data_IF_783419344906
#
_entry.id   IF_783419344906
#
_cell.length_a   1.000
_cell.length_b   1.000
_cell.length_c   1.000
_cell.angle_alpha   90.00
_cell.angle_beta   90.00
_cell.angle_gamma   90.00
#
_symmetry.space_group_name_H-M   'P 1'
#
loop_
_entity.id
_entity.type
_entity.pdbx_description
1 polymer ?
#
# COMPACT_ATOMS: atom_id res chain seq x y z
N UNK A 1 -1.11 -6.55 19.13
CA UNK A 1 -2.01 -8.54 18.93
C UNK A 1 -2.19 -8.95 18.07
N UNK A 2 -3.30 -8.09 17.59
CA UNK A 2 -4.85 -9.38 16.52
C UNK A 2 -4.20 -9.22 15.58
N UNK A 3 -3.31 -8.64 14.58
CA UNK A 3 -2.96 -8.91 13.21
C UNK A 3 -2.20 -10.33 13.71
N UNK A 4 -1.18 -10.09 14.11
CA UNK A 4 -0.17 -11.39 14.48
C UNK A 4 -1.08 -12.18 14.95
N UNK A 5 -1.93 -12.43 15.63
CA UNK A 5 -3.07 -13.44 16.00
C UNK A 5 -3.90 -14.13 14.10
N UNK A 6 -4.40 -13.25 13.87
CA UNK A 6 -4.67 -13.57 12.01
C UNK A 6 -3.91 -14.27 11.13
N UNK A 7 -2.32 -13.64 11.38
CA UNK A 7 -1.83 -14.25 10.07
C UNK A 7 -0.95 -16.13 10.89
N UNK A 8 -1.08 -15.67 12.10
CA UNK A 8 -0.87 -17.08 12.52
C UNK A 8 -1.56 -18.84 12.89
N UNK A 9 -3.55 -17.71 12.65
CA UNK A 9 -4.32 -18.26 12.38
C UNK A 9 -4.32 -19.34 11.03
N UNK A 10 -3.98 -18.39 10.35
CA UNK A 10 -4.38 -18.94 9.01
C UNK A 10 -2.73 -19.94 8.45
N UNK A 11 -1.57 -19.45 9.02
CA UNK A 11 -0.26 -20.15 9.12
C UNK A 11 -1.03 -21.82 9.83
N UNK A 12 -1.44 -21.43 10.93
CA UNK A 12 -1.45 -22.71 12.08
C UNK A 12 -2.58 -23.94 11.06
N UNK A 13 -3.37 -23.17 10.37
CA UNK A 13 -4.41 -24.37 9.85
C UNK A 13 -3.82 -24.26 8.58
N UNK A 14 -2.68 -23.90 7.77
CA UNK A 14 -2.01 -24.03 6.70
C UNK A 14 -0.90 -25.70 7.38
N UNK A 15 -0.37 -25.16 8.11
CA UNK A 15 0.53 -26.27 9.29
C UNK A 15 -0.08 -27.47 9.68
N UNK A 16 -1.89 -26.99 10.07
CA UNK A 16 -2.98 -28.39 10.52
C UNK A 16 -3.24 -29.15 9.07
N UNK A 17 -3.22 -28.50 8.24
CA UNK A 17 -3.66 -29.48 6.64
C UNK A 17 -2.32 -30.14 6.33
N UNK A 18 -0.96 -29.30 6.53
CA UNK A 18 0.61 -30.15 5.88
C UNK A 18 0.59 -31.34 6.49
N UNK A 19 0.54 -31.01 8.28
CA UNK A 19 0.85 -31.95 9.38
C UNK A 19 -0.39 -33.39 9.00
N UNK A 20 -1.77 -33.32 8.42
CA UNK A 20 -2.43 -34.53 8.28
C UNK A 20 -2.04 -35.28 7.15
N UNK A 21 -1.38 -34.51 5.96
CA UNK A 21 -1.31 -35.31 4.88
C UNK A 21 -2.14 -34.86 3.84
N UNK A 22 -3.27 -33.61 4.39
CA UNK A 22 -4.34 -33.23 3.36
C UNK A 22 -3.72 -32.07 2.53
N UNK A 23 -3.11 -32.62 1.55
CA UNK A 23 -1.84 -31.92 0.45
C UNK A 23 -2.13 -32.79 -0.38
N UNK A 24 -1.81 -32.38 -1.89
CA UNK A 24 -1.91 -33.34 -3.04
C UNK A 24 0.10 -33.65 -3.02
N UNK A 25 0.20 -34.82 -2.94
CA UNK A 25 1.86 -35.04 -3.23
C UNK A 25 2.11 -35.39 -4.43
N UNK A 26 2.94 -34.30 -4.87
CA UNK A 26 3.77 -35.33 -6.74
C UNK A 26 5.05 -35.53 -6.14
N UNK A 27 4.53 -36.78 -7.51
CA UNK A 27 5.76 -37.41 -7.68
C UNK A 27 7.43 -37.00 -7.90
N UNK A 28 8.45 -37.75 -7.21
CA UNK A 28 9.79 -36.31 -7.10
C UNK A 28 10.14 -35.63 -8.31
N UNK A 29 9.47 -36.25 -9.47
CA UNK A 29 10.04 -35.75 -10.82
C UNK A 29 9.53 -34.65 -11.09
N UNK A 30 8.60 -33.90 -10.38
CA UNK A 30 7.97 -32.49 -10.61
C UNK A 30 9.19 -31.39 -9.98
N UNK A 31 9.44 -30.56 -11.02
CA UNK A 31 9.85 -29.19 -9.80
C UNK A 31 9.26 -28.68 -8.41
N UNK A 32 10.67 -28.58 -7.68
CA UNK A 32 10.49 -27.92 -6.77
C UNK A 32 9.04 -26.81 -6.61
N UNK A 33 8.89 -25.68 -7.41
CA UNK A 33 8.15 -24.61 -7.22
C UNK A 33 6.53 -25.13 -7.55
N UNK A 34 6.11 -25.70 -8.53
CA UNK A 34 5.39 -26.84 -9.02
C UNK A 34 4.32 -27.47 -7.90
N UNK A 35 5.56 -28.61 -7.31
CA UNK A 35 5.00 -29.16 -6.23
C UNK A 35 4.85 -28.71 -5.17
N UNK A 36 5.43 -27.48 -4.64
CA UNK A 36 4.70 -26.37 -3.66
C UNK A 36 3.14 -25.50 -4.03
N UNK A 37 2.89 -25.50 -5.14
CA UNK A 37 2.08 -24.72 -5.56
C UNK A 37 0.80 -25.23 -5.52
N UNK A 38 1.06 -26.90 -5.77
CA UNK A 38 -0.18 -27.65 -5.72
C UNK A 38 -0.36 -27.93 -4.83
N UNK A 39 1.03 -28.75 -3.11
CA UNK A 39 0.16 -28.66 -1.74
C UNK A 39 -0.21 -27.76 -1.25
N UNK A 40 -0.11 -26.12 -1.91
CA UNK A 40 -0.74 -25.07 -1.20
C UNK A 40 -2.16 -25.04 -1.65
N UNK A 41 -2.65 -25.90 -2.49
CA UNK A 41 -4.14 -25.45 -3.30
C UNK A 41 -5.37 -26.11 -2.38
N UNK A 42 -4.99 -27.46 -1.20
CA UNK A 42 -6.48 -27.85 -1.25
C UNK A 42 -6.29 -26.87 0.72
N UNK A 43 -5.40 -26.07 0.99
CA UNK A 43 -5.10 -25.72 2.42
C UNK A 43 -5.80 -24.22 1.49
N UNK A 44 -5.44 -23.70 0.89
CA UNK A 44 -6.34 -22.49 0.08
C UNK A 44 -7.79 -22.61 -0.21
N UNK A 45 -8.13 -23.87 -0.65
CA UNK A 45 -9.59 -24.25 -0.80
C UNK A 45 -9.93 -24.08 0.34
N UNK A 46 -9.60 -24.84 1.58
CA UNK A 46 -10.03 -24.86 2.86
C UNK A 46 -10.26 -23.49 3.89
N UNK A 47 -9.19 -23.04 3.44
CA UNK A 47 -9.01 -21.46 3.95
C UNK A 47 -10.24 -20.73 3.37
N UNK A 48 -10.42 -20.21 1.84
CA UNK A 48 -11.45 -20.17 1.16
C UNK A 48 -12.94 -20.02 1.67
N UNK A 49 -13.17 -20.97 1.81
CA UNK A 49 -14.45 -22.06 2.25
C UNK A 49 -15.03 -21.54 3.53
N UNK A 50 -14.00 -21.60 4.22
CA UNK A 50 -14.03 -20.95 6.07
C UNK A 50 -14.58 -19.69 5.73
N UNK A 51 -13.80 -18.80 5.51
CA UNK A 51 -13.76 -17.42 5.51
C UNK A 51 -15.71 -17.19 4.35
N UNK A 52 -15.98 -18.17 3.47
CA UNK A 52 -17.30 -17.81 3.00
C UNK A 52 -18.46 -18.02 3.93
N UNK A 53 -18.12 -19.09 4.79
CA UNK A 53 -19.17 -19.80 5.77
C UNK A 53 -19.43 -18.67 6.64
N UNK A 54 -17.80 -18.04 6.74
CA UNK A 54 -17.85 -16.90 8.15
C UNK A 54 -18.99 -16.11 7.36
N UNK A 55 -18.35 -15.53 6.58
CA UNK A 55 -19.17 -14.33 5.46
C UNK A 55 -20.75 -14.11 5.38
N UNK A 56 -20.80 -15.64 4.74
CA UNK A 56 -22.56 -16.04 4.69
C UNK A 56 -23.27 -15.93 6.21
N UNK A 57 -22.16 -16.62 7.12
CA UNK A 57 -22.89 -16.55 8.78
C UNK A 57 -23.57 -14.69 9.01
N UNK A 58 -22.18 -14.31 8.67
CA UNK A 58 -22.19 -12.61 8.88
C UNK A 58 -23.36 -11.87 8.04
N UNK A 59 -23.31 -11.98 6.85
CA UNK A 59 -24.54 -11.41 5.82
C UNK A 59 -26.38 -12.00 6.23
N UNK A 60 -26.20 -13.49 7.11
CA UNK A 60 -27.30 -13.71 7.66
C UNK A 60 -28.01 -12.83 8.58
N UNK A 61 -26.85 -12.45 9.63
CA UNK A 61 -26.55 -11.40 11.04
C UNK A 61 -26.88 -9.97 10.39
N UNK A 62 -27.30 -9.68 8.90
CA UNK A 62 -27.52 -8.11 8.52
C UNK A 62 -26.25 -7.35 8.38
N UNK A 63 -24.94 -8.66 8.52
CA UNK A 63 -23.87 -7.72 8.30
C UNK A 63 -22.36 -7.95 6.88
N UNK A 64 -21.60 -7.94 6.95
CA UNK A 64 -20.46 -8.15 5.90
C UNK A 64 -19.03 -8.48 6.84
N UNK A 65 -18.32 -9.25 6.48
CA UNK A 65 -16.73 -9.52 7.02
C UNK A 65 -15.97 -7.87 6.62
N UNK A 66 -16.85 -7.38 5.38
CA UNK A 66 -15.78 -6.12 5.55
C UNK A 66 -16.52 -4.93 6.14
N UNK A 67 -18.07 -4.78 6.06
CA UNK A 67 -18.52 -4.44 7.41
C UNK A 67 -18.22 -4.19 8.68
N UNK A 68 -17.79 -5.72 9.18
CA UNK A 68 -17.04 -5.95 10.85
C UNK A 68 -15.44 -5.56 10.66
N UNK A 69 -14.53 -5.25 10.11
CA UNK A 69 -13.56 -4.91 9.84
C UNK A 69 -13.55 -3.25 9.40
N UNK A 70 -14.30 -3.07 8.82
CA UNK A 70 -15.09 -1.01 8.63
C UNK A 70 -15.60 -0.62 10.17
N UNK A 71 -16.10 -0.80 10.89
CA UNK A 71 -16.66 -0.58 12.17
C UNK A 71 -15.83 -0.18 12.93
N UNK A 72 -14.80 -1.01 13.28
CA UNK A 72 -13.76 -0.07 14.52
C UNK A 72 -12.64 0.82 13.54
N UNK A 73 -12.78 0.73 12.26
CA UNK A 73 -12.12 1.81 11.83
C UNK A 73 -12.73 3.18 11.24
N UNK A 74 -14.35 2.97 11.48
CA UNK A 74 -14.92 4.20 10.95
C UNK A 74 -15.15 5.97 11.30
N UNK A 75 -14.37 5.72 12.61
CA UNK A 75 -13.95 6.74 13.39
C UNK A 75 -12.74 7.58 12.34
N UNK A 76 -11.59 6.46 11.48
CA UNK A 76 -10.62 6.81 10.77
C UNK A 76 -10.93 7.74 9.65
N UNK A 77 -12.68 7.05 9.05
CA UNK A 77 -12.91 8.06 8.11
C UNK A 77 -13.29 9.41 8.13
N UNK A 78 -14.03 9.70 9.04
CA UNK A 78 -13.78 11.49 9.59
C UNK A 78 -12.15 12.14 9.18
N UNK A 79 -11.29 11.49 10.12
CA UNK A 79 -10.23 11.83 10.31
C UNK A 79 -9.06 11.92 8.91
N UNK A 80 -9.90 10.83 7.88
CA UNK A 80 -9.07 10.94 6.70
C UNK A 80 -9.67 11.77 5.74
N UNK A 81 -10.24 12.54 5.62
CA UNK A 81 -10.96 13.74 5.19
C UNK A 81 -10.66 14.93 5.82
N UNK A 82 -9.30 15.47 6.69
CA UNK A 82 -9.21 16.48 7.25
C UNK A 82 -7.88 16.46 7.07
N UNK A 83 -7.01 17.44 6.64
CA UNK A 83 -5.89 17.85 6.31
C UNK A 83 -4.90 17.29 7.52
N UNK A 84 -5.33 17.03 8.72
CA UNK A 84 -4.13 16.88 9.97
C UNK A 84 -4.27 14.99 9.55
N UNK A 85 -5.59 14.30 9.32
CA UNK A 85 -5.68 12.70 9.37
C UNK A 85 -4.83 12.70 7.97
N UNK A 86 -4.44 13.27 6.95
CA UNK A 86 -4.09 13.28 5.69
C UNK A 86 -2.10 13.08 6.13
N UNK A 87 -2.16 13.94 6.79
CA UNK A 87 -0.60 14.29 7.69
C UNK A 87 -0.03 13.04 7.92
N UNK A 88 -1.15 12.59 9.14
CA UNK A 88 -0.62 11.63 10.09
C UNK A 88 -0.32 9.78 9.03
N UNK A 89 -1.33 9.98 8.07
CA UNK A 89 -1.28 8.64 7.11
C UNK A 89 0.05 8.76 6.47
N UNK A 90 0.66 10.21 6.26
CA UNK A 90 1.74 10.21 5.32
C UNK A 90 3.01 9.82 6.04
N UNK A 91 2.87 10.52 7.47
CA UNK A 91 3.96 10.23 8.07
C UNK A 91 3.91 8.82 8.64
N UNK A 92 3.30 8.28 8.86
CA UNK A 92 2.69 6.52 9.22
C UNK A 92 3.29 6.09 8.18
N UNK A 93 3.32 6.13 6.92
CA UNK A 93 3.64 5.35 5.64
C UNK A 93 5.32 5.30 5.52
N UNK A 94 5.92 6.41 5.85
CA UNK A 94 6.98 6.59 5.54
C UNK A 94 7.63 6.83 6.87
N UNK A 95 7.04 6.24 7.89
CA UNK A 95 7.29 5.97 9.41
C UNK A 95 8.26 4.51 9.12
N UNK A 96 7.31 3.90 8.41
CA UNK A 96 7.51 2.56 8.31
C UNK A 96 8.71 2.21 7.22
N UNK A 97 8.64 2.85 5.84
CA UNK A 97 9.75 2.88 5.49
C UNK A 97 11.20 2.87 6.22
N UNK A 98 11.25 3.87 6.81
CA UNK A 98 12.56 4.36 7.81
C UNK A 98 13.01 3.19 8.54
N UNK A 99 12.16 1.92 9.15
CA UNK A 99 12.39 1.18 9.84
C UNK A 99 12.57 -0.13 8.86
N UNK A 100 13.12 0.12 7.09
CA UNK A 100 12.52 -0.91 6.36
C UNK A 100 11.21 -1.89 6.39
N UNK A 101 9.95 -1.17 6.87
CA UNK A 101 8.77 -2.16 6.44
C UNK A 101 8.20 -1.28 5.33
N UNK A 102 7.62 -2.42 4.12
CA UNK A 102 7.09 -1.53 3.13
C UNK A 102 5.63 -0.82 3.84
N UNK A 103 5.69 0.38 4.11
CA UNK A 103 4.57 1.17 5.02
C UNK A 103 3.16 1.58 4.51
N UNK A 104 3.74 2.07 2.85
CA UNK A 104 2.26 1.77 1.51
C UNK A 104 1.77 1.02 1.45
N UNK A 105 2.26 -0.45 1.32
CA UNK A 105 1.04 -1.18 1.23
C UNK A 105 0.47 -1.92 2.32
N UNK A 106 1.08 -1.45 3.89
CA UNK A 106 -0.20 -1.25 4.96
C UNK A 106 -0.97 -0.35 5.10
N UNK A 107 -0.58 0.22 5.27
CA UNK A 107 -1.41 1.81 5.40
C UNK A 107 -2.91 1.97 4.15
N UNK A 108 -2.10 1.80 2.68
CA UNK A 108 -3.05 1.49 1.47
C UNK A 108 -4.03 0.73 1.33
N UNK A 109 -3.66 -0.41 2.29
CA UNK A 109 -4.80 -1.74 2.05
C UNK A 109 -5.86 -1.32 2.78
N UNK A 110 -5.50 -0.50 3.85
CA UNK A 110 -6.35 -0.05 5.30
C UNK A 110 -7.03 1.54 5.06
N UNK A 111 -6.71 1.94 3.67
CA UNK A 111 -7.54 3.17 3.26
C UNK A 111 -8.06 2.96 1.84
N UNK A 112 -7.73 1.64 1.64
CA UNK A 112 -8.79 1.19 0.18
C UNK A 112 -10.05 1.73 0.15
N UNK A 113 -11.04 1.08 0.96
CA UNK A 113 -12.07 1.09 1.31
C UNK A 113 -12.77 2.69 1.12
N UNK A 114 -11.67 3.64 2.23
CA UNK A 114 -12.24 4.72 2.00
C UNK A 114 -12.16 5.77 0.85
N UNK A 115 -10.88 5.60 0.27
CA UNK A 115 -10.65 6.29 -1.15
C UNK A 115 -11.78 5.64 -1.94
N UNK A 116 -12.02 4.25 -2.00
CA UNK A 116 -13.16 4.19 -2.88
C UNK A 116 -14.71 4.74 -2.35
N UNK A 117 -14.93 4.66 -1.27
CA UNK A 117 -15.87 5.43 -0.97
C UNK A 117 -16.13 7.45 -1.12
N UNK A 118 -14.50 7.70 -0.77
CA UNK A 118 -14.61 8.96 -1.21
C UNK A 118 -14.88 8.75 -2.38
N UNK A 119 -14.55 8.49 -3.64
CA UNK A 119 -14.39 8.37 -5.07
C UNK A 119 -16.23 8.71 -5.02
N UNK A 120 -16.85 7.47 -4.77
CA UNK A 120 -18.27 7.29 -5.25
C UNK A 120 -19.00 8.50 -4.69
N UNK A 121 -18.78 9.28 -3.73
CA UNK A 121 -18.87 10.31 -2.80
C UNK A 121 -18.59 11.87 -4.21
N UNK A 122 -17.47 11.79 -4.51
CA UNK A 122 -17.27 13.00 -5.32
C UNK A 122 -17.76 12.88 -6.56
N UNK A 123 -18.23 11.13 -7.07
CA UNK A 123 -18.95 11.18 -8.18
C UNK A 123 -20.30 11.85 -7.87
N UNK A 124 -21.14 11.96 -6.71
CA UNK A 124 -22.20 12.17 -6.48
C UNK A 124 -22.58 13.38 -6.26
N UNK A 125 -20.91 14.22 -6.46
CA UNK A 125 -20.65 16.00 -6.03
C UNK A 125 -20.23 16.31 -4.53
N UNK A 126 -19.88 15.44 -4.06
CA UNK A 126 -19.21 15.96 -2.52
C UNK A 126 -17.43 15.70 -3.66
N UNK A 127 -16.71 16.85 -1.85
CA UNK A 127 -15.68 17.04 -2.42
C UNK A 127 -14.53 16.75 -1.49
N UNK A 128 -13.85 15.25 -1.31
CA UNK A 128 -12.85 14.56 -0.52
C UNK A 128 -11.45 14.25 -1.57
N UNK A 129 -10.26 14.60 -0.55
CA UNK A 129 -9.35 15.16 -1.51
C UNK A 129 -8.44 13.62 -1.41
N UNK A 130 -9.41 12.72 -0.27
CA UNK A 130 -8.36 11.58 -0.38
C UNK A 130 -8.93 10.59 -1.44
N UNK A 131 -9.43 10.25 -2.41
CA UNK A 131 -10.17 9.56 -3.16
C UNK A 131 -8.82 9.50 -4.66
N UNK A 132 -9.51 8.14 -5.26
CA UNK A 132 -8.99 7.97 -6.54
C UNK A 132 -7.46 7.78 -6.31
N UNK A 133 -6.74 8.51 -7.40
CA UNK A 133 -5.30 8.34 -7.86
C UNK A 133 -4.72 10.03 -6.82
N UNK A 134 -5.09 10.29 -5.77
CA UNK A 134 -4.76 11.26 -4.85
C UNK A 134 -3.26 10.65 -4.50
N UNK A 135 -2.76 9.75 -4.14
CA UNK A 135 -1.54 9.37 -3.87
C UNK A 135 -0.77 9.27 -4.97
N UNK A 136 -0.83 8.81 -6.03
CA UNK A 136 0.47 8.20 -6.97
C UNK A 136 0.79 9.72 -7.71
N UNK A 137 -0.71 10.53 -8.21
CA UNK A 137 -0.88 11.62 -8.85
C UNK A 137 -0.02 13.16 -8.11
N UNK A 138 -0.19 12.99 -6.83
CA UNK A 138 -0.07 13.79 -5.97
C UNK A 138 1.29 13.74 -4.49
N UNK A 139 1.14 12.54 -4.30
CA UNK A 139 1.97 12.84 -2.86
C UNK A 139 3.11 11.95 -3.04
N UNK A 140 2.93 10.83 -4.13
CA UNK A 140 4.18 10.04 -4.30
C UNK A 140 4.53 10.02 -5.59
N UNK A 141 5.23 11.09 -6.10
CA UNK A 141 5.63 11.10 -7.48
C UNK A 141 7.26 10.62 -7.35
N UNK A 142 6.95 9.72 -7.94
CA UNK A 142 8.26 8.82 -8.25
C UNK A 142 8.52 8.27 -6.89
N UNK A 143 7.56 7.34 -6.67
CA UNK A 143 7.04 6.56 -5.47
C UNK A 143 7.53 7.16 -4.10
N UNK A 144 7.85 6.42 -3.11
CA UNK A 144 7.39 6.67 -1.77
C UNK A 144 8.47 7.63 -1.29
N UNK A 145 8.27 8.76 -0.70
CA UNK A 145 8.55 10.05 -0.20
C UNK A 145 9.33 10.92 -1.23
N UNK A 146 8.22 11.10 -2.37
CA UNK A 146 8.02 11.48 -3.38
C UNK A 146 9.61 11.83 -4.56
N UNK A 147 10.17 10.67 -4.42
CA UNK A 147 11.70 10.68 -4.62
C UNK A 147 11.76 11.24 -6.39
N UNK A 148 11.29 11.41 -7.26
CA UNK A 148 11.38 11.35 -8.83
C UNK A 148 12.30 12.71 -8.80
N UNK A 149 12.42 13.78 -7.99
CA UNK A 149 13.11 14.79 -7.73
C UNK A 149 14.48 14.63 -7.62
N UNK A 150 14.65 13.65 -6.38
CA UNK A 150 15.89 13.37 -6.26
C UNK A 150 16.70 12.16 -7.29
N UNK A 151 15.61 11.24 -8.06
CA UNK A 151 16.02 10.81 -9.12
C UNK A 151 16.79 11.46 -10.06
N UNK A 152 16.22 12.38 -10.80
CA UNK A 152 16.40 13.39 -11.91
C UNK A 152 17.97 14.06 -10.87
N UNK A 153 18.21 14.77 -9.66
CA UNK A 153 19.18 15.39 -9.69
C UNK A 153 20.24 14.41 -9.56
N UNK A 154 20.02 13.40 -8.87
CA UNK A 154 21.26 12.53 -8.72
C UNK A 154 21.90 12.19 -10.62
N UNK A 155 20.76 12.12 -11.65
CA UNK A 155 21.15 11.11 -12.48
C UNK A 155 22.03 12.35 -13.33
N UNK A 156 21.64 13.47 -12.77
CA UNK A 156 22.23 14.55 -13.76
C UNK A 156 23.28 15.40 -13.23
N UNK A 157 22.97 15.82 -12.14
CA UNK A 157 23.86 16.46 -11.10
C UNK A 157 24.56 16.09 -10.21
N UNK A 158 24.71 14.85 -9.74
CA UNK A 158 25.65 14.36 -8.29
C UNK A 158 26.73 14.36 -8.83
N UNK A 159 27.97 14.50 -8.17
CA UNK A 159 29.52 14.56 -8.49
C UNK A 159 29.71 13.15 -8.67
N UNK A 160 29.24 12.06 -7.74
CA UNK A 160 29.43 10.86 -7.72
C UNK A 160 29.05 9.76 -8.63
N UNK A 161 29.96 9.20 -9.51
CA UNK A 161 29.71 8.45 -11.08
C UNK A 161 29.09 6.99 -10.39
N UNK A 162 28.77 6.92 -8.87
CA UNK A 162 28.12 5.45 -8.82
C UNK A 162 26.38 5.89 -8.79
N UNK A 163 26.29 7.20 -8.05
CA UNK A 163 25.12 7.89 -7.81
C UNK A 163 24.60 8.46 -9.48
N UNK A 164 25.62 8.71 -9.99
CA UNK A 164 25.06 9.34 -11.48
C UNK A 164 24.32 7.55 -12.24
N UNK A 165 25.15 6.95 -11.94
CA UNK A 165 24.69 5.32 -12.71
C UNK A 165 23.70 4.65 -12.07
N UNK A 166 23.22 5.25 -10.89
CA UNK A 166 21.97 4.45 -10.05
C UNK A 166 20.91 5.58 -10.35
N UNK A 167 21.19 7.02 -10.41
CA UNK A 167 19.99 7.72 -10.82
C UNK A 167 19.71 7.36 -12.36
N UNK A 168 20.38 7.28 -13.10
CA UNK A 168 19.78 7.43 -14.76
C UNK A 168 19.04 5.69 -14.67
N UNK A 169 19.64 4.37 -14.28
CA UNK A 169 18.72 3.32 -14.19
C UNK A 169 17.79 3.61 -13.40
N UNK A 170 17.46 4.39 -12.39
CA UNK A 170 16.33 4.54 -11.93
C UNK A 170 15.46 5.84 -12.57
N UNK A 171 15.75 6.22 -13.37
CA UNK A 171 14.58 7.17 -14.15
C UNK A 171 13.75 6.39 -14.50
N UNK A 172 13.43 5.63 -15.41
CA UNK A 172 12.32 4.89 -16.14
C UNK A 172 11.38 3.96 -14.90
N UNK A 173 11.66 3.49 -14.22
CA UNK A 173 11.35 3.35 -13.03
C UNK A 173 11.04 4.02 -12.52
N UNK A 174 11.16 5.60 -11.60
CA UNK A 174 10.87 6.81 -10.85
C UNK A 174 9.70 6.76 -11.59
N UNK A 175 9.31 7.48 -13.20
CA UNK A 175 8.05 7.55 -13.88
C UNK A 175 7.11 6.81 -13.43
N UNK A 176 7.73 5.74 -13.19
CA UNK A 176 6.75 4.45 -12.75
C UNK A 176 6.03 4.43 -11.25
N UNK A 177 6.29 5.45 -10.19
CA UNK A 177 6.12 5.25 -9.36
C UNK A 177 7.00 4.12 -8.53
N UNK A 178 7.94 3.80 -9.17
CA UNK A 178 9.34 2.56 -8.54
C UNK A 178 10.53 3.42 -8.09
N UNK A 179 10.67 2.88 -6.73
CA UNK A 179 11.49 3.88 -6.62
C UNK A 179 12.35 2.85 -5.36
N UNK A 180 12.26 1.82 -5.55
CA UNK A 180 13.01 0.81 -4.03
C UNK A 180 14.75 0.64 -5.04
N UNK A 181 14.87 1.26 -6.10
CA UNK A 181 16.63 1.17 -6.20
C UNK A 181 17.35 2.34 -6.05
N UNK A 182 16.51 3.54 -5.51
CA UNK A 182 16.60 4.64 -4.77
C UNK A 182 16.82 4.36 -3.65
N UNK A 183 16.10 3.68 -2.64
CA UNK A 183 15.36 3.73 -1.09
C UNK A 183 16.61 2.93 -0.60
N UNK A 184 16.94 1.53 -1.34
CA UNK A 184 18.07 0.50 -1.28
C UNK A 184 19.30 0.91 -1.72
N UNK A 185 19.40 1.47 -2.86
CA UNK A 185 20.66 1.98 -3.58
C UNK A 185 21.77 3.58 -2.67
N UNK A 186 20.82 4.44 -2.65
CA UNK A 186 20.76 5.47 -1.02
C UNK A 186 20.53 5.08 0.12
N UNK A 187 21.23 4.39 1.16
CA UNK A 187 20.30 3.94 1.77
C UNK A 187 19.59 5.16 2.46
N UNK A 188 18.50 4.87 2.18
CA UNK A 188 17.77 5.94 3.02
C UNK A 188 16.96 4.97 4.15
N UNK A 189 16.45 3.98 4.02
CA UNK A 189 16.25 2.88 5.17
C UNK A 189 16.92 2.91 6.74
N UNK A 190 16.86 3.28 7.43
CA UNK A 190 17.78 3.76 8.64
C UNK A 190 18.58 5.01 8.70
N UNK A 191 18.70 5.94 7.69
CA UNK A 191 19.27 7.04 7.45
C UNK A 191 18.54 8.43 8.48
N UNK A 192 19.42 8.58 9.52
CA UNK A 192 18.47 9.28 9.80
C UNK A 192 18.84 11.49 9.23
N UNK A 193 19.60 11.29 8.80
CA UNK A 193 19.64 12.41 7.79
C UNK A 193 18.72 12.63 6.59
N UNK A 194 18.65 11.54 6.13
CA UNK A 194 17.55 11.10 4.48
C UNK A 194 16.26 11.16 5.56
N UNK A 195 15.92 10.90 6.50
CA UNK A 195 14.59 11.02 6.90
C UNK A 195 13.74 11.90 7.11
N UNK A 196 14.53 12.77 7.42
CA UNK A 196 13.63 14.37 7.46
C UNK A 196 13.13 14.67 6.21
N UNK A 197 13.90 14.50 4.93
CA UNK A 197 13.09 15.27 3.84
C UNK A 197 12.61 14.11 3.04
N UNK A 198 12.71 13.29 3.33
CA UNK A 198 11.70 11.92 2.72
C UNK A 198 10.26 11.86 3.86
N UNK A 199 10.00 12.46 5.02
CA UNK A 199 8.99 12.54 5.66
C UNK A 199 8.24 13.82 4.95
N UNK A 200 9.12 14.85 4.99
CA UNK A 200 9.00 16.45 4.63
C UNK A 200 7.87 16.36 3.42
N UNK A 201 8.66 16.11 2.05
CA UNK A 201 8.59 16.21 1.20
C UNK A 201 7.03 15.37 0.44
N UNK A 202 6.74 14.00 0.80
CA UNK A 202 5.54 14.01 0.48
C UNK A 202 4.20 14.41 1.79
N UNK A 203 4.44 15.08 2.66
CA UNK A 203 3.51 15.71 3.54
C UNK A 203 3.18 17.45 2.69
N UNK A 204 4.57 17.86 2.14
CA UNK A 204 4.42 18.65 1.71
C UNK A 204 3.57 18.84 0.28
N UNK A 205 3.68 18.04 -0.22
CA UNK A 205 3.05 17.13 -1.73
C UNK A 205 1.39 17.35 -0.97
N UNK A 206 1.11 16.63 -0.18
CA UNK A 206 0.18 16.35 0.40
C UNK A 206 -1.01 17.47 0.64
N UNK A 207 -0.23 18.49 1.60
CA UNK A 207 -0.98 19.84 1.99
C UNK A 207 -1.19 20.16 0.71
N UNK A 208 0.01 20.49 -0.36
CA UNK A 208 -0.63 21.34 -1.43
C UNK A 208 -1.82 20.95 -2.05
N UNK A 209 -1.90 19.21 -2.49
CA UNK A 209 -3.00 18.39 -3.07
C UNK A 209 -3.90 19.19 -2.45
N UNK A 210 -4.26 18.80 -1.35
CA UNK A 210 -5.46 18.64 -0.16
C UNK A 210 -6.14 20.24 -0.12
N UNK A 211 -5.23 21.14 -0.47
CA UNK A 211 -5.67 22.66 0.07
C UNK A 211 -6.42 22.59 -1.06
N UNK A 212 -5.52 22.53 -2.67
CA UNK A 212 -6.02 22.58 -3.77
C UNK A 212 -7.17 21.94 -4.08
N UNK A 213 -7.29 20.90 -3.73
CA UNK A 213 -8.47 20.57 -3.92
C UNK A 213 -9.84 21.12 -2.57
N UNK A 214 -9.47 21.48 -1.75
CA UNK A 214 -10.41 22.04 -0.65
C UNK A 214 -10.90 22.99 -1.35
N UNK A 215 -10.20 23.96 -2.29
CA UNK A 215 -10.37 25.15 -2.26
C UNK A 215 -11.00 25.17 -3.95
N UNK A 216 -10.83 23.94 -4.30
CA UNK A 216 -11.93 23.82 -5.79
C UNK A 216 -10.72 24.54 -6.95
N UNK A 217 -9.15 24.79 -6.77
CA UNK A 217 -8.50 25.03 -7.41
C UNK A 217 -8.27 23.50 -8.65
N UNK A 218 -8.81 22.83 -7.99
CA UNK A 218 -8.18 21.06 -8.94
C UNK A 218 -9.40 20.30 -8.17
N UNK A 219 -10.31 19.50 -9.21
CA UNK A 219 -11.34 18.84 -9.37
C UNK A 219 -10.85 17.59 -8.30
N UNK A 220 -11.61 16.85 -7.53
CA UNK A 220 -11.04 15.82 -7.05
C UNK A 220 -11.77 14.16 -7.62
N UNK A 221 -10.67 13.61 -7.33
CA UNK A 221 -10.27 12.28 -8.36
C UNK A 221 -11.76 11.56 -7.90
N UNK A 222 -11.76 10.88 -9.37
CA UNK A 222 -12.75 10.05 -9.75
C UNK A 222 -12.56 8.79 -10.47
N UNK A 223 -11.68 8.60 -10.24
CA UNK A 223 -10.77 7.59 -10.88
C UNK A 223 -9.88 6.49 -10.06
N UNK A 224 -9.42 5.66 -10.40
CA UNK A 224 -8.24 4.86 -9.73
C UNK A 224 -7.67 4.34 -11.55
N UNK A 225 -6.61 4.40 -11.33
CA UNK A 225 -5.93 3.68 -12.84
C UNK A 225 -5.11 2.62 -11.98
N UNK A 226 -4.61 1.32 -12.85
CA UNK A 226 -4.16 0.36 -12.84
C UNK A 226 -2.45 0.50 -12.28
N UNK A 227 -1.77 -0.25 -10.94
CA UNK A 227 -0.64 0.34 -10.72
C UNK A 227 0.42 -0.58 -11.50
N UNK A 228 1.43 -0.19 -12.23
CA UNK A 228 1.75 1.11 -12.06
C UNK A 228 1.43 1.84 -13.61
N UNK A 229 0.46 3.07 -12.94
CA UNK A 229 0.60 3.97 -14.22
C UNK A 229 1.55 5.20 -14.24
N UNK A 230 1.74 6.08 -15.17
CA UNK A 230 3.11 6.93 -15.03
C UNK A 230 2.04 8.52 -14.36
#
# INVERSE_FOLDING_TARGET
RSLVGSEMCIRDRYCLCVKRNLVIKMPDVVPPGVSRSFTALIPTFVIAFVVMIINGVLIALGTDIFKVIYIPFSFVTNLTNTWLGIMVIYFLIHALWIVGIHGANIITSFLTPIVLANMAANAAGANYPLAGEFNNSYVTVGGSGATLGLIIFIAFMAKSDQLKVLGKASLVPGIFNINEPIIFGIPIVYNPFLALPFFLAPMASASLAYFAIKFEIVKPMLAQMPWPSP
#
